data_IF_012825426236
#
_entry.id   IF_012825426236
#
_cell.length_a   1.000
_cell.length_b   1.000
_cell.length_c   1.000
_cell.angle_alpha   90.00
_cell.angle_beta   90.00
_cell.angle_gamma   90.00
#
_symmetry.space_group_name_H-M   'P 1'
#
loop_
_entity.id
_entity.type
_entity.pdbx_description
1 polymer ?
#
# COMPACT_ATOMS: atom_id res chain seq x y z
N UNK A 1 -4.15 -29.67 -12.56
CA UNK A 1 -3.28 -29.46 -11.49
C UNK A 1 -4.59 -28.97 -10.28
N UNK A 2 -5.00 -29.58 -9.56
CA UNK A 2 -5.69 -29.33 -8.21
C UNK A 2 -5.37 -27.78 -7.56
N UNK A 3 -5.47 -26.63 -7.66
CA UNK A 3 -5.49 -25.44 -7.32
C UNK A 3 -5.52 -26.32 -5.66
N UNK A 4 -4.53 -26.49 -4.98
CA UNK A 4 -3.94 -26.40 -3.56
C UNK A 4 -4.25 -24.96 -3.22
N UNK A 5 -5.73 -24.86 -2.15
CA UNK A 5 -6.12 -23.95 -1.97
C UNK A 5 -4.97 -23.61 -0.53
N UNK A 6 -3.81 -22.50 -1.01
CA UNK A 6 -3.13 -22.10 -0.25
C UNK A 6 -3.66 -20.73 0.63
N UNK A 7 -3.89 -21.03 2.16
CA UNK A 7 -4.02 -19.96 3.01
C UNK A 7 -3.58 -18.28 2.63
N UNK A 8 -3.76 -17.33 2.27
CA UNK A 8 -3.06 -16.01 1.79
C UNK A 8 -2.40 -15.95 3.58
N UNK A 9 -1.44 -15.10 3.00
CA UNK A 9 -0.40 -14.96 4.46
C UNK A 9 -0.96 -13.44 5.13
N UNK A 10 -2.02 -12.64 4.52
CA UNK A 10 -2.86 -11.59 5.24
C UNK A 10 -3.84 -11.58 3.96
N UNK A 11 -4.86 -11.49 4.67
CA UNK A 11 -6.41 -11.45 4.17
C UNK A 11 -7.21 -10.58 4.66
N UNK A 12 -7.63 -9.42 3.94
CA UNK A 12 -8.26 -8.03 4.37
C UNK A 12 -9.61 -8.28 3.73
N UNK A 13 -10.70 -7.99 4.72
CA UNK A 13 -12.36 -8.42 4.17
C UNK A 13 -13.28 -7.00 4.59
N UNK A 14 -13.82 -6.24 3.80
CA UNK A 14 -14.66 -5.56 3.89
C UNK A 14 -14.24 -4.47 5.12
N UNK A 15 -13.12 -3.97 5.35
CA UNK A 15 -12.25 -3.04 5.56
C UNK A 15 -12.62 -1.77 6.07
N UNK A 16 -13.41 -1.28 7.02
CA UNK A 16 -14.02 0.23 7.30
C UNK A 16 -12.89 0.91 7.83
N UNK A 17 -12.21 1.88 7.93
CA UNK A 17 -11.82 2.70 8.94
C UNK A 17 -12.26 4.40 8.79
N UNK A 18 -12.91 4.76 9.69
CA UNK A 18 -13.52 5.92 9.40
C UNK A 18 -13.10 6.75 10.75
N UNK A 19 -13.27 8.34 10.54
CA UNK A 19 -12.44 9.39 11.01
C UNK A 19 -14.01 10.29 11.35
N UNK A 20 -13.80 10.46 12.76
CA UNK A 20 -15.32 11.33 13.43
C UNK A 20 -14.79 12.44 13.63
N UNK A 21 -14.55 13.96 12.61
CA UNK A 21 -14.01 14.98 12.53
C UNK A 21 -15.45 15.79 13.23
N UNK A 22 -14.78 17.37 13.75
CA UNK A 22 -15.87 18.08 13.75
C UNK A 22 -16.95 18.75 12.56
N UNK A 23 -16.60 18.59 11.16
CA UNK A 23 -16.92 18.14 9.67
C UNK A 23 -17.81 17.47 9.00
N UNK A 24 -17.70 16.37 10.14
CA UNK A 24 -18.30 14.87 9.71
C UNK A 24 -17.42 13.75 10.25
N UNK A 25 -18.33 12.72 9.00
CA UNK A 25 -17.53 11.26 8.93
C UNK A 25 -16.52 11.07 7.78
N UNK A 26 -15.42 11.17 8.41
CA UNK A 26 -14.14 10.84 6.84
C UNK A 26 -14.18 9.50 6.49
N UNK A 27 -14.95 9.07 5.76
CA UNK A 27 -15.10 7.38 5.21
C UNK A 27 -13.44 7.07 4.52
N UNK A 28 -12.19 6.95 5.43
CA UNK A 28 -11.05 7.05 3.97
C UNK A 28 -10.70 5.62 3.90
N UNK A 29 -11.29 4.75 4.57
CA UNK A 29 -11.58 3.08 4.11
C UNK A 29 -12.59 2.78 4.40
N UNK A 30 -13.20 1.94 3.05
CA UNK A 30 -14.86 1.55 2.80
C UNK A 30 -14.96 0.88 2.10
N UNK A 31 -14.72 -0.27 3.09
CA UNK A 31 -14.77 -2.04 2.25
C UNK A 31 -13.70 -2.10 1.31
N UNK A 32 -12.66 -2.33 1.87
CA UNK A 32 -11.71 -2.72 0.97
C UNK A 32 -11.72 -4.06 1.46
N UNK A 33 -11.28 -5.44 0.49
CA UNK A 33 -11.09 -6.36 -0.09
C UNK A 33 -9.26 -6.98 -0.42
N UNK A 34 -8.54 -7.36 -0.21
CA UNK A 34 -7.45 -7.85 -0.84
C UNK A 34 -6.73 -8.93 -0.12
N UNK A 35 -5.91 -9.53 -0.56
CA UNK A 35 -5.07 -10.61 0.19
C UNK A 35 -3.65 -10.82 -0.20
N UNK A 36 -2.87 -11.19 0.45
CA UNK A 36 -1.12 -11.22 -0.33
C UNK A 36 -0.55 -12.71 0.35
N UNK A 37 -0.21 -13.10 -0.69
CA UNK A 37 0.31 -14.63 -0.37
C UNK A 37 1.90 -14.78 0.24
N UNK A 38 2.45 -15.61 0.73
CA UNK A 38 3.69 -15.60 1.16
C UNK A 38 4.70 -15.39 0.38
N UNK A 39 5.74 -14.25 0.07
CA UNK A 39 6.73 -14.09 -0.52
C UNK A 39 6.06 -13.21 -1.94
N UNK A 40 5.06 -13.06 -1.50
CA UNK A 40 4.06 -12.25 -2.83
C UNK A 40 4.46 -10.67 -2.57
N UNK A 41 4.56 -9.79 -3.68
CA UNK A 41 4.50 -8.44 -3.62
C UNK A 41 3.07 -7.84 -4.26
N UNK A 42 2.36 -7.18 -3.32
CA UNK A 42 0.75 -6.62 -3.84
C UNK A 42 1.12 -5.26 -3.75
N UNK A 43 0.89 -3.92 -5.20
CA UNK A 43 0.66 -2.61 -5.08
C UNK A 43 -0.59 -2.48 -4.35
N UNK A 44 -0.36 -1.26 -3.82
CA UNK A 44 -1.81 -0.45 -3.12
C UNK A 44 -1.30 0.78 -3.87
N UNK A 45 -2.17 1.14 -5.03
CA UNK A 45 -1.67 2.55 -5.63
C UNK A 45 -2.93 3.53 -6.43
N UNK A 46 -2.86 4.90 -5.96
CA UNK A 46 -4.14 5.64 -6.59
C UNK A 46 -3.56 6.75 -6.11
N UNK A 47 -4.38 7.87 -5.98
CA UNK A 47 -4.04 9.15 -5.92
C UNK A 47 -3.65 9.48 -4.47
N UNK A 48 -3.25 10.63 -4.02
CA UNK A 48 -2.72 11.23 -2.40
C UNK A 48 -4.49 11.25 -2.54
N UNK A 49 -4.43 10.71 -0.46
CA UNK A 49 -5.79 11.11 0.00
C UNK A 49 -7.03 10.08 -0.40
N UNK A 50 -6.73 8.97 -1.02
CA UNK A 50 -7.48 7.96 -1.40
C UNK A 50 -7.85 6.98 -0.19
N UNK A 51 -6.80 6.59 0.50
CA UNK A 51 -7.02 6.03 1.88
C UNK A 51 -5.87 4.81 2.09
N UNK A 52 -4.37 4.45 1.11
CA UNK A 52 -3.52 3.98 0.95
C UNK A 52 -3.02 3.94 2.91
N UNK A 53 -2.59 4.63 3.23
CA UNK A 53 -1.82 4.78 4.10
C UNK A 53 -2.46 4.49 5.23
N UNK A 54 -3.74 4.75 5.38
CA UNK A 54 -4.72 4.28 6.51
C UNK A 54 -5.24 2.84 6.37
N UNK A 55 -5.21 2.32 5.04
CA UNK A 55 -5.63 0.74 5.21
C UNK A 55 -4.45 0.38 5.50
N UNK A 56 -3.17 0.91 5.71
CA UNK A 56 -1.60 -0.10 6.05
C UNK A 56 -1.88 0.50 7.77
N UNK A 57 -2.05 1.20 8.01
CA UNK A 57 -2.38 1.37 9.44
C UNK A 57 -3.17 0.62 10.12
N UNK A 58 -4.81 1.04 9.28
CA UNK A 58 -5.81 -0.14 9.87
C UNK A 58 -4.88 -1.45 10.15
N UNK A 59 -4.23 -2.07 8.98
CA UNK A 59 -3.62 -3.62 9.22
C UNK A 59 -2.77 -3.51 10.51
N UNK A 60 -2.02 -2.32 10.82
CA UNK A 60 -0.81 -2.45 11.29
C UNK A 60 -1.49 -2.07 12.97
N UNK A 61 -2.75 -1.41 13.17
CA UNK A 61 -3.58 -1.31 14.04
C UNK A 61 -3.14 -0.45 14.80
N UNK A 62 -2.80 0.82 13.73
CA UNK A 62 -2.20 1.85 14.40
C UNK A 62 -3.06 3.39 14.30
N UNK A 63 -4.02 3.33 13.77
CA UNK A 63 -5.28 4.24 13.54
C UNK A 63 -4.63 5.11 14.99
N UNK A 64 -5.10 6.16 15.05
CA UNK A 64 -5.34 7.39 16.33
C UNK A 64 -6.50 7.84 16.00
N UNK A 65 -7.09 8.09 17.36
CA UNK A 65 -7.86 9.01 17.22
C UNK A 65 -8.07 10.24 16.63
N UNK A 66 -8.96 10.83 15.57
CA UNK A 66 -10.45 10.14 16.22
C UNK A 66 -10.46 9.48 15.37
N UNK A 67 -9.86 8.79 14.65
CA UNK A 67 -10.06 7.40 13.74
C UNK A 67 -10.60 6.15 14.71
N UNK A 68 -11.35 5.11 14.01
CA UNK A 68 -11.63 3.94 14.31
C UNK A 68 -11.66 3.08 13.15
N UNK A 69 -11.36 1.55 13.44
CA UNK A 69 -12.30 0.31 12.15
C UNK A 69 -13.06 -0.26 13.12
N UNK A 70 -14.28 0.46 11.59
CA UNK A 70 -15.57 0.02 12.25
C UNK A 70 -16.22 -1.08 11.92
N UNK A 71 -15.38 -1.42 10.76
CA UNK A 71 -15.92 -2.99 10.14
C UNK A 71 -14.68 -3.70 9.23
N UNK A 72 -15.30 -5.41 9.58
CA UNK A 72 -14.27 -5.54 8.66
C UNK A 72 -13.48 -6.91 9.09
N UNK A 73 -12.93 -7.52 8.59
CA UNK A 73 -11.43 -8.85 8.87
C UNK A 73 -10.41 -8.58 8.84
N UNK A 74 -9.32 -8.48 9.87
CA UNK A 74 -7.84 -8.70 9.12
C UNK A 74 -7.84 -10.26 9.40
N UNK A 75 -7.31 -10.84 8.73
CA UNK A 75 -6.41 -12.18 9.09
C UNK A 75 -5.42 -12.31 8.47
N UNK A 76 -4.11 -12.21 9.66
CA UNK A 76 -2.89 -12.63 9.26
C UNK A 76 -2.11 -13.81 9.97
N UNK A 77 -2.35 -14.91 9.10
CA UNK A 77 -1.72 -16.10 8.77
C UNK A 77 -2.71 -17.36 10.09
N UNK A 78 -4.25 -16.67 9.25
CA UNK A 78 -5.55 -16.96 9.90
C UNK A 78 -6.22 -16.56 11.11
N UNK A 79 -5.26 -15.92 12.07
CA UNK A 79 -5.66 -15.02 13.23
C UNK A 79 -5.98 -13.53 12.94
N UNK A 80 -7.27 -13.54 13.99
CA UNK A 80 -7.74 -12.37 13.02
C UNK A 80 -7.48 -11.32 14.12
N UNK A 81 -6.25 -10.20 13.40
CA UNK A 81 -5.73 -9.49 14.24
C UNK A 81 -6.62 -8.17 14.93
N UNK A 82 -7.73 -8.18 14.29
CA UNK A 82 -8.60 -7.14 15.42
C UNK A 82 -9.51 -7.75 16.74
N UNK A 83 -8.66 -9.06 16.46
CA UNK A 83 -9.52 -9.86 18.40
C UNK A 83 -8.18 -9.68 18.82
N UNK A 84 -7.42 -9.79 18.55
CA UNK A 84 -5.90 -9.58 19.61
C UNK A 84 -5.37 -8.65 20.26
N UNK A 85 -5.11 -8.79 21.32
CA UNK A 85 -5.14 -7.96 22.70
C UNK A 85 -3.78 -7.12 22.21
N UNK A 86 -3.80 -5.68 22.95
CA UNK A 86 -2.44 -4.95 22.42
C UNK A 86 -0.81 -5.77 22.86
N UNK A 87 -1.04 -6.60 23.75
CA UNK A 87 0.49 -7.09 24.12
C UNK A 87 0.12 -8.20 22.65
N UNK A 88 -0.33 -8.81 22.47
CA UNK A 88 -0.14 -9.75 21.59
C UNK A 88 0.36 -8.88 20.47
N UNK A 89 -0.75 -7.78 19.40
CA UNK A 89 -0.19 -7.33 18.86
C UNK A 89 1.21 -6.67 18.75
N UNK A 90 1.68 -6.01 19.86
CA UNK A 90 3.04 -5.81 20.10
C UNK A 90 4.01 -6.90 19.65
N UNK A 91 3.85 -7.98 20.29
CA UNK A 91 4.35 -9.12 19.55
C UNK A 91 4.36 -9.67 18.39
N UNK A 92 3.16 -9.03 17.57
CA UNK A 92 3.59 -9.24 16.16
C UNK A 92 4.53 -8.22 15.51
N UNK A 93 4.27 -7.14 16.02
CA UNK A 93 4.77 -5.54 15.04
C UNK A 93 6.23 -5.58 15.41
N UNK A 94 7.14 -5.10 14.22
CA UNK A 94 8.33 -5.40 14.50
C UNK A 94 8.72 -6.96 14.22
N UNK A 95 8.22 -8.34 14.82
CA UNK A 95 8.64 -9.51 14.13
C UNK A 95 7.89 -10.17 13.36
N UNK A 96 6.87 -10.66 13.59
CA UNK A 96 5.84 -11.14 11.59
C UNK A 96 5.28 -10.35 10.81
N UNK A 97 5.31 -8.48 11.21
CA UNK A 97 4.54 -7.83 10.92
C UNK A 97 5.57 -6.40 10.66
N UNK A 98 6.19 -5.80 9.74
CA UNK A 98 6.75 -4.87 10.17
C UNK A 98 6.51 -3.56 8.97
N UNK A 99 7.02 -2.62 9.86
CA UNK A 99 6.35 -1.29 8.24
C UNK A 99 7.53 -0.14 8.32
N UNK A 100 7.53 0.16 6.83
CA UNK A 100 8.44 1.30 6.83
C UNK A 100 7.61 2.14 6.50
N UNK A 101 7.78 3.44 7.04
CA UNK A 101 6.51 4.92 7.05
C UNK A 101 7.08 5.93 6.02
N UNK A 102 5.92 6.51 5.40
CA UNK A 102 6.66 7.36 4.76
C UNK A 102 7.76 8.42 4.57
N UNK A 103 7.44 9.04 5.86
CA UNK A 103 9.00 10.02 6.46
C UNK A 103 9.95 8.90 7.07
N UNK A 104 11.45 9.14 6.68
CA UNK A 104 12.25 8.68 7.61
C UNK A 104 12.43 9.09 8.65
N UNK A 105 12.64 10.63 8.77
CA UNK A 105 13.25 11.41 9.39
C UNK A 105 12.17 11.97 10.95
N UNK A 106 10.98 11.53 10.43
CA UNK A 106 10.08 11.87 11.62
C UNK A 106 9.79 10.44 12.04
N UNK A 107 9.96 9.16 11.38
CA UNK A 107 9.77 7.73 12.29
C UNK A 107 11.31 7.58 13.01
N UNK A 108 12.17 8.35 13.22
CA UNK A 108 13.35 7.98 13.57
C UNK A 108 12.66 9.32 14.87
N UNK A 109 13.12 8.31 16.25
CA UNK A 109 13.62 9.41 17.29
C UNK A 109 14.92 9.91 17.58
N UNK A 110 14.94 11.20 17.54
CA UNK A 110 15.94 12.46 17.17
C UNK A 110 17.08 12.28 18.31
N UNK A 111 16.50 12.11 19.72
CA UNK A 111 17.46 11.74 20.53
C UNK A 111 18.34 10.22 20.99
N UNK A 112 17.62 9.90 20.51
CA UNK A 112 18.83 8.06 20.07
C UNK A 112 19.31 8.01 19.10
N UNK A 113 20.85 7.61 19.38
CA UNK A 113 21.88 6.97 17.83
C UNK A 113 20.91 6.05 17.43
N UNK A 114 21.27 6.23 15.63
CA UNK A 114 20.76 5.20 15.49
C UNK A 114 20.51 3.66 15.28
N UNK A 115 22.24 3.15 15.97
CA UNK A 115 22.21 2.23 16.32
C UNK A 115 21.22 1.21 17.11
N UNK A 116 21.28 2.61 18.23
CA UNK A 116 20.39 2.19 19.31
C UNK A 116 19.00 1.69 18.53
N UNK A 117 18.58 2.51 18.18
CA UNK A 117 17.33 2.15 17.54
C UNK A 117 17.06 0.75 17.06
N UNK A 118 18.03 0.93 16.50
CA UNK A 118 18.14 -0.41 15.08
C UNK A 118 17.98 -1.86 16.18
N UNK A 119 18.82 -1.90 17.49
CA UNK A 119 19.56 -2.55 18.44
C UNK A 119 18.01 -2.50 19.38
N UNK A 120 17.39 -1.89 19.56
CA UNK A 120 16.62 -2.12 20.27
C UNK A 120 15.71 -2.74 19.78
N UNK A 121 15.13 -2.67 18.23
CA UNK A 121 13.92 -4.12 18.26
C UNK A 121 14.75 -5.53 18.47
N UNK A 122 16.11 -6.00 18.49
CA UNK A 122 16.22 -7.52 18.61
C UNK A 122 16.43 -7.29 20.42
N UNK A 123 17.16 -5.95 21.59
CA UNK A 123 16.97 -6.56 22.17
C UNK A 123 15.05 -6.60 22.75
N UNK A 124 14.04 -6.05 22.57
CA UNK A 124 12.82 -6.32 22.39
C UNK A 124 12.30 -7.54 22.41
N UNK A 125 12.80 -7.88 21.28
CA UNK A 125 11.77 -9.29 20.69
C UNK A 125 12.20 -10.34 20.80
N UNK A 126 14.49 -10.39 20.56
CA UNK A 126 14.90 -11.43 20.80
C UNK A 126 15.26 -11.39 22.89
N UNK A 127 15.14 -10.45 23.34
CA UNK A 127 15.76 -10.28 24.38
C UNK A 127 17.34 -10.62 24.38
N UNK A 128 17.81 -9.76 23.47
CA UNK A 128 19.13 -10.05 23.01
C UNK A 128 20.04 -9.56 24.18
N UNK A 129 21.37 -9.81 24.46
CA UNK A 129 22.02 -8.85 25.20
C UNK A 129 22.64 -7.50 24.30
N UNK A 130 22.39 -5.93 25.17
CA UNK A 130 23.16 -5.50 24.76
C UNK A 130 24.40 -4.95 24.06
N UNK A 131 25.06 -5.51 23.85
CA UNK A 131 26.66 -5.83 23.04
C UNK A 131 26.15 -6.59 21.99
N UNK A 132 25.06 -7.74 22.00
CA UNK A 132 25.64 -8.52 21.03
C UNK A 132 23.80 -7.83 19.89
N UNK A 133 22.50 -7.04 20.63
CA UNK A 133 22.02 -6.72 19.83
C UNK A 133 22.58 -5.34 18.86
N UNK A 134 23.94 -4.80 19.41
CA UNK A 134 24.58 -3.59 19.28
C UNK A 134 25.25 -4.37 18.07
N UNK A 135 26.33 -5.41 18.15
CA UNK A 135 26.94 -5.69 16.91
C UNK A 135 25.82 -6.27 15.62
N UNK A 136 25.05 -6.87 16.14
CA UNK A 136 24.04 -7.11 15.31
C UNK A 136 23.45 -5.85 14.47
N UNK A 137 23.09 -4.74 15.40
CA UNK A 137 22.46 -3.64 14.64
C UNK A 137 23.35 -3.00 13.29
N UNK A 138 24.96 -2.95 13.87
CA UNK A 138 25.93 -2.85 13.08
C UNK A 138 26.14 -3.51 11.76
N UNK A 139 25.87 -4.85 11.84
CA UNK A 139 25.61 -5.97 10.94
C UNK A 139 24.12 -5.65 10.07
N UNK A 140 23.31 -5.26 10.46
CA UNK A 140 22.19 -4.89 9.80
C UNK A 140 22.30 -3.63 8.89
N UNK A 141 22.69 -2.82 9.48
CA UNK A 141 23.58 -0.73 8.99
C UNK A 141 24.49 -1.49 7.96
N UNK A 142 25.17 -2.21 7.85
CA UNK A 142 26.03 -2.87 6.72
C UNK A 142 24.98 -3.36 5.54
N UNK A 143 24.73 -4.09 5.72
CA UNK A 143 23.09 -5.03 4.77
C UNK A 143 22.88 -4.30 4.22
N UNK A 144 22.01 -3.23 4.90
CA UNK A 144 21.48 -2.21 4.20
C UNK A 144 21.88 -0.84 3.32
N UNK A 145 23.87 -1.21 3.28
CA UNK A 145 24.69 -0.10 2.94
C UNK A 145 25.03 1.13 3.25
N UNK A 146 24.39 1.20 4.74
CA UNK A 146 24.96 2.54 5.25
C UNK A 146 27.26 2.10 4.82
N UNK A 147 27.52 3.28 4.79
CA UNK A 147 28.80 3.64 4.79
C UNK A 147 29.73 3.74 6.09
N UNK A 148 30.81 3.25 6.33
CA UNK A 148 30.61 3.88 7.52
C UNK A 148 30.17 3.21 9.04
N UNK A 149 29.71 1.51 8.45
CA UNK A 149 28.32 1.47 10.16
C UNK A 149 28.57 0.97 11.24
N UNK A 150 29.85 1.01 11.39
CA UNK A 150 30.73 1.29 12.86
C UNK A 150 30.50 2.92 13.17
N UNK A 151 30.87 3.65 12.53
CA UNK A 151 30.89 5.21 12.88
C UNK A 151 29.23 5.71 12.78
N UNK A 152 28.57 5.19 11.77
CA UNK A 152 27.12 5.55 11.19
C UNK A 152 26.44 5.14 12.46
N UNK A 153 26.75 3.94 13.20
CA UNK A 153 25.71 3.69 14.32
C UNK A 153 25.54 4.71 15.54
N UNK A 154 26.85 5.01 16.07
CA UNK A 154 26.76 6.27 16.83
C UNK A 154 26.00 7.60 16.73
N UNK A 155 25.83 8.21 15.11
CA UNK A 155 25.50 8.90 14.76
C UNK A 155 23.83 8.94 15.31
N UNK A 156 23.54 10.31 15.22
CA UNK A 156 21.90 10.74 15.73
C UNK A 156 21.20 11.07 14.21
N UNK A 157 20.04 10.59 14.08
CA UNK A 157 18.94 10.45 12.57
C UNK A 157 19.39 11.94 12.16
N UNK A 158 19.89 12.77 12.63
CA UNK A 158 19.78 14.86 12.15
C UNK A 158 20.87 14.83 11.49
N UNK A 159 22.36 13.88 11.66
CA UNK A 159 23.34 13.55 11.16
C UNK A 159 23.23 12.70 9.93
N UNK A 160 22.18 12.39 9.55
CA UNK A 160 22.08 11.31 8.25
C UNK A 160 21.57 12.18 7.06
N UNK A 161 21.76 11.16 5.83
CA UNK A 161 20.98 12.09 4.60
C UNK A 161 19.70 11.52 4.76
N UNK A 162 18.63 11.91 4.10
CA UNK A 162 17.00 11.19 3.59
C UNK A 162 17.65 9.93 3.62
N UNK A 163 18.24 9.42 2.54
CA UNK A 163 18.63 7.92 2.10
C UNK A 163 19.61 7.42 3.33
N UNK A 164 20.28 7.28 3.70
CA UNK A 164 20.59 7.02 4.88
C UNK A 164 19.67 6.43 5.66
N UNK A 165 18.43 7.97 6.45
CA UNK A 165 17.61 7.66 7.40
C UNK A 165 16.61 6.81 6.66
N UNK A 166 16.38 6.42 5.30
CA UNK A 166 15.50 5.77 4.76
C UNK A 166 16.36 3.98 5.00
N UNK A 167 17.42 4.15 4.45
CA UNK A 167 18.54 2.74 4.72
C UNK A 167 18.24 1.73 6.34
N UNK A 168 18.49 3.19 7.31
CA UNK A 168 18.62 2.56 9.11
C UNK A 168 16.79 2.36 9.10
N UNK A 169 15.88 2.90 8.95
CA UNK A 169 14.47 2.46 9.12
C UNK A 169 14.59 1.09 8.37
N UNK A 170 14.60 1.02 7.13
CA UNK A 170 14.76 -0.65 5.89
C UNK A 170 15.46 -1.41 7.00
N UNK A 171 17.01 -0.89 7.82
CA UNK A 171 17.29 -1.83 8.51
C UNK A 171 16.35 -2.62 9.82
N UNK A 172 15.80 -1.61 11.05
CA UNK A 172 15.18 -1.52 11.72
C UNK A 172 13.63 -2.63 11.21
N UNK A 173 13.23 -2.03 9.82
CA UNK A 173 11.89 -2.97 9.81
C UNK A 173 12.32 -4.36 9.40
N UNK A 174 13.60 -4.65 9.28
CA UNK A 174 13.69 -6.24 8.44
C UNK A 174 14.71 -7.06 9.47
N UNK A 175 15.16 -6.51 10.61
CA UNK A 175 15.71 -6.85 11.81
C UNK A 175 15.27 -8.14 12.41
N UNK A 176 14.33 -8.66 12.05
CA UNK A 176 13.89 -9.67 13.02
C UNK A 176 13.23 -10.93 11.38
N UNK A 177 13.22 -10.43 10.40
CA UNK A 177 13.03 -11.01 9.12
C UNK A 177 10.87 -11.33 8.91
N UNK A 178 10.89 -10.63 8.88
CA UNK A 178 9.19 -10.51 9.23
C UNK A 178 9.09 -10.98 7.91
N UNK A 179 7.41 -11.96 8.09
CA UNK A 179 7.13 -12.54 6.99
C UNK A 179 6.29 -11.65 6.37
N UNK A 180 5.91 -10.26 6.72
CA UNK A 180 5.09 -9.44 5.96
C UNK A 180 5.71 -8.02 6.14
N UNK A 181 6.05 -7.28 5.03
CA UNK A 181 6.27 -6.29 5.17
C UNK A 181 5.58 -4.99 4.73
N UNK A 182 4.83 -4.17 5.44
CA UNK A 182 4.19 -2.85 4.63
C UNK A 182 5.31 -1.62 4.58
N UNK A 183 5.04 -1.38 3.11
CA UNK A 183 6.32 -0.08 2.60
C UNK A 183 5.33 0.70 1.85
N UNK A 184 4.87 1.96 3.05
CA UNK A 184 4.22 3.16 2.55
C UNK A 184 5.32 4.43 2.19
N UNK A 185 5.24 4.59 0.96
CA UNK A 185 5.76 5.43 -0.05
C UNK A 185 7.52 5.42 0.44
N UNK A 186 7.80 4.52 -0.12
CA UNK A 186 9.15 4.09 0.59
C UNK A 186 10.65 5.34 -0.14
N UNK A 187 10.40 5.52 -0.90
CA UNK A 187 10.66 6.33 -2.07
C UNK A 187 10.59 7.64 -1.66
N UNK A 188 9.27 8.39 -1.58
CA UNK A 188 8.76 9.60 -1.74
C UNK A 188 9.83 10.52 -0.51
N UNK A 189 10.36 11.69 -1.30
CA UNK A 189 11.00 12.56 -1.28
C UNK A 189 12.56 12.36 -1.20
N UNK A 190 12.75 11.27 -2.07
CA UNK A 190 14.13 11.06 -2.45
C UNK A 190 14.27 11.20 -3.81
N UNK A 191 15.97 11.54 -4.16
CA UNK A 191 16.19 12.00 -6.10
C UNK A 191 16.14 10.50 -6.09
N UNK A 192 15.90 10.22 -7.78
CA UNK A 192 15.56 9.18 -8.62
C UNK A 192 17.08 8.20 -8.33
N UNK A 193 17.78 8.91 -8.21
CA UNK A 193 19.20 7.70 -8.01
C UNK A 193 19.20 6.73 -6.71
N UNK A 194 18.73 7.67 -5.79
CA UNK A 194 18.60 7.15 -4.39
C UNK A 194 17.22 6.21 -4.42
N UNK A 195 16.53 6.46 -5.13
CA UNK A 195 14.83 5.77 -5.36
C UNK A 195 15.28 4.53 -5.80
N UNK A 196 15.87 4.25 -7.46
CA UNK A 196 16.39 2.99 -7.35
C UNK A 196 16.95 2.09 -6.69
N UNK A 197 17.97 2.80 -5.82
CA UNK A 197 18.64 1.83 -4.98
C UNK A 197 18.35 1.36 -3.72
N UNK A 198 16.99 2.03 -3.57
CA UNK A 198 15.94 1.72 -2.19
C UNK A 198 15.11 0.48 -2.93
N UNK A 199 14.62 0.97 -4.08
CA UNK A 199 14.09 0.04 -4.49
C UNK A 199 14.71 -1.55 -4.89
N UNK A 200 16.18 -1.32 -5.62
CA UNK A 200 16.77 -3.02 -5.65
C UNK A 200 17.10 -3.35 -4.45
N UNK A 201 17.53 -2.39 -3.28
CA UNK A 201 17.41 -3.21 -1.96
C UNK A 201 16.37 -3.87 -1.64
N UNK A 202 15.10 -3.41 -1.69
CA UNK A 202 13.74 -3.56 -1.38
C UNK A 202 13.58 -4.98 -1.92
N UNK A 203 13.94 -5.29 -3.31
CA UNK A 203 13.53 -6.33 -4.06
C UNK A 203 14.46 -7.36 -3.31
N UNK A 204 16.06 -7.23 -3.40
CA UNK A 204 16.96 -8.26 -3.04
C UNK A 204 16.91 -8.96 -1.34
N UNK A 205 16.46 -8.40 -0.57
CA UNK A 205 16.24 -8.12 0.77
C UNK A 205 15.13 -9.16 0.90
N UNK A 206 13.77 -8.57 -0.26
CA UNK A 206 12.60 -9.71 -0.05
C UNK A 206 12.81 -11.03 -0.92
N UNK A 207 13.47 -11.53 -1.99
CA UNK A 207 14.24 -12.30 -2.52
C UNK A 207 14.70 -13.18 -1.49
N UNK A 208 15.68 -12.94 -0.71
CA UNK A 208 16.39 -13.35 0.53
C UNK A 208 15.89 -13.59 1.58
N UNK A 209 14.70 -13.37 1.94
CA UNK A 209 14.27 -13.30 3.41
C UNK A 209 12.69 -14.24 2.98
N UNK A 210 11.87 -14.28 1.48
CA UNK A 210 10.88 -14.43 0.97
C UNK A 210 9.94 -14.25 2.20
N UNK A 211 9.88 -12.70 2.00
CA UNK A 211 9.28 -11.52 2.50
C UNK A 211 7.83 -11.46 1.52
N UNK A 212 6.75 -11.29 2.17
CA UNK A 212 5.84 -10.42 1.32
C UNK A 212 5.70 -9.22 1.94
N UNK A 213 5.23 -8.43 0.59
CA UNK A 213 5.27 -7.11 0.78
C UNK A 213 3.85 -6.50 0.06
N UNK A 214 3.12 -5.63 1.16
CA UNK A 214 2.44 -4.25 0.65
C UNK A 214 3.22 -3.21 -0.45
N UNK A 215 3.33 -2.78 -0.84
CA UNK A 215 4.05 -1.71 -1.46
C UNK A 215 3.05 -0.60 -2.19
N UNK A 216 2.80 0.35 -0.72
CA UNK A 216 2.00 1.97 -1.23
C UNK A 216 3.21 2.68 -1.82
N UNK A 217 2.29 3.31 -2.78
CA UNK A 217 2.98 4.30 -3.84
C UNK A 217 1.99 4.96 -4.75
N UNK A 218 2.40 6.08 -5.07
CA UNK A 218 2.16 6.94 -6.48
C UNK A 218 2.49 6.75 -7.64
N UNK A 219 3.38 6.19 -7.53
CA UNK A 219 4.28 5.76 -9.02
C UNK A 219 4.02 4.23 -9.72
N UNK A 220 3.56 4.90 -10.35
CA UNK A 220 3.15 3.48 -11.47
C UNK A 220 4.23 2.17 -12.01
N UNK A 221 5.40 3.22 -12.21
CA UNK A 221 6.88 2.99 -12.56
C UNK A 221 7.68 2.18 -11.69
N UNK A 222 7.66 2.58 -10.28
CA UNK A 222 7.54 1.77 -9.48
C UNK A 222 6.57 0.36 -9.19
N UNK A 223 5.60 0.01 -9.20
CA UNK A 223 4.93 -1.18 -9.10
C UNK A 223 4.61 -1.71 -10.54
N UNK A 224 5.11 -1.10 -11.79
CA UNK A 224 5.20 -2.28 -12.54
C UNK A 224 6.63 -2.86 -12.32
N UNK A 225 7.58 -2.50 -11.91
CA UNK A 225 8.99 -3.56 -11.34
C UNK A 225 8.92 -4.21 -10.38
N UNK A 226 8.11 -4.00 -9.55
CA UNK A 226 7.90 -5.00 -8.04
C UNK A 226 7.17 -5.59 -8.11
N UNK A 227 5.31 -5.13 -8.38
CA UNK A 227 4.36 -5.47 -8.27
C UNK A 227 4.36 -7.44 -9.10
N UNK A 228 3.80 -8.19 -8.09
CA UNK A 228 3.22 -9.48 -9.01
C UNK A 228 1.87 -9.51 -9.06
N UNK A 229 1.17 -8.25 -8.07
CA UNK A 229 -0.08 -8.00 -8.35
C UNK A 229 -0.82 -6.58 -7.61
N UNK A 230 -1.84 -6.00 -8.26
CA UNK A 230 -1.72 -4.29 -8.42
C UNK A 230 -3.51 -4.45 -7.77
N UNK A 231 -3.90 -3.95 -7.04
CA UNK A 231 -4.94 -3.23 -6.04
C UNK A 231 -4.99 -1.20 -6.64
N UNK A 232 -5.87 -1.17 -7.17
CA UNK A 232 -6.19 0.48 -7.35
C UNK A 232 -7.22 0.90 -6.93
N UNK A 233 -6.50 2.07 -5.69
CA UNK A 233 -7.59 2.66 -4.87
C UNK A 233 -8.27 3.94 -5.10
N UNK A 234 -9.21 4.31 -5.28
CA UNK A 234 -9.98 5.58 -5.24
C UNK A 234 -11.05 5.95 -4.42
N UNK A 235 -10.74 6.99 -3.58
CA UNK A 235 -11.70 7.46 -2.72
C UNK A 235 -12.02 6.26 -1.62
N UNK A 236 -11.01 5.86 -0.70
CA UNK A 236 -11.53 4.70 0.62
C UNK A 236 -12.09 3.25 -0.20
N UNK A 237 -12.07 3.03 -1.66
CA UNK A 237 -12.28 1.73 -2.10
C UNK A 237 -11.53 1.32 -2.96
N UNK A 238 -11.07 0.11 -3.02
CA UNK A 238 -10.21 -0.91 -4.57
C UNK A 238 -11.42 -0.26 -5.74
N UNK A 239 -10.91 -0.16 -6.76
CA UNK A 239 -11.54 0.17 -8.53
C UNK A 239 -11.21 -0.65 -9.35
N UNK A 240 -9.80 -1.49 -8.86
CA UNK A 240 -9.69 -2.53 -10.10
C UNK A 240 -8.84 -3.01 -9.23
N UNK A 241 -7.86 -4.47 -9.38
CA UNK A 241 -7.50 -5.48 -8.74
C UNK A 241 -7.24 -6.67 -9.91
N UNK A 242 -5.98 -7.03 -10.15
CA UNK A 242 -5.17 -8.11 -11.21
C UNK A 242 -3.87 -8.32 -11.01
N UNK A 243 -3.41 -8.68 -11.81
CA UNK A 243 -1.94 -9.04 -12.12
C UNK A 243 -1.59 -7.53 -12.85
N UNK A 244 -0.32 -7.55 -12.30
CA UNK A 244 0.64 -6.23 -12.65
C UNK A 244 0.85 -6.06 -14.32
N UNK A 245 0.61 -6.94 -15.24
CA UNK A 245 1.07 -7.09 -16.64
C UNK A 245 -0.57 -7.03 -17.20
N UNK A 246 -1.53 -7.21 -16.91
CA UNK A 246 -2.68 -7.40 -17.22
C UNK A 246 -3.18 -6.03 -16.81
N UNK A 247 -2.85 -5.22 -15.47
CA UNK A 247 -3.26 -3.86 -15.43
C UNK A 247 -2.75 -2.95 -16.58
N UNK A 248 -1.35 -2.93 -16.94
CA UNK A 248 -0.73 -2.38 -18.07
C UNK A 248 -1.48 -2.64 -19.07
N UNK A 249 -1.53 -3.64 -19.50
CA UNK A 249 -1.80 -3.90 -21.01
C UNK A 249 -3.34 -3.70 -21.00
N UNK A 250 -4.42 -4.33 -20.35
CA UNK A 250 -5.70 -4.01 -20.50
C UNK A 250 -6.47 -3.70 -19.01
N UNK A 251 -5.98 -2.18 -18.42
CA UNK A 251 -6.67 -1.51 -17.76
C UNK A 251 -7.87 -1.35 -18.18
N UNK A 252 -9.21 -2.17 -16.74
CA UNK A 252 -10.24 -1.55 -17.30
C UNK A 252 -11.31 -0.59 -16.88
N UNK A 253 -10.84 -0.27 -14.94
CA UNK A 253 -12.00 0.77 -15.00
C UNK A 253 -10.78 2.32 -15.59
N UNK A 254 -12.01 3.32 -15.55
CA UNK A 254 -11.59 4.21 -16.61
C UNK A 254 -10.43 5.56 -15.53
N UNK A 255 -10.49 5.25 -14.18
CA UNK A 255 -9.18 5.65 -13.35
C UNK A 255 -8.15 5.40 -13.59
N UNK A 256 -8.13 4.07 -13.56
CA UNK A 256 -6.88 3.37 -13.97
C UNK A 256 -6.59 3.58 -15.48
N UNK A 257 -7.13 3.87 -16.43
CA UNK A 257 -6.97 4.31 -17.55
C UNK A 257 -6.31 5.28 -17.70
N UNK A 258 -6.89 6.19 -16.82
CA UNK A 258 -6.35 7.90 -16.42
C UNK A 258 -5.40 7.94 -15.80
N UNK A 259 -5.14 7.04 -14.83
CA UNK A 259 -3.40 7.01 -14.02
C UNK A 259 -2.17 6.43 -15.49
N UNK A 260 -2.64 5.28 -15.99
CA UNK A 260 -1.74 4.93 -17.28
C UNK A 260 -1.30 5.58 -17.98
N UNK A 261 -2.15 6.62 -18.58
CA UNK A 261 -2.19 7.68 -19.66
C UNK A 261 -1.18 8.86 -18.97
N UNK A 262 -1.45 9.21 -18.07
CA UNK A 262 -0.86 10.16 -17.57
C UNK A 262 0.98 9.72 -17.11
N UNK A 263 1.48 8.55 -17.55
CA UNK A 263 2.89 8.18 -16.88
C UNK A 263 3.55 8.93 -18.40
N UNK A 264 4.57 9.78 -18.01
CA UNK A 264 5.55 9.83 -19.32
C UNK A 264 6.10 9.06 -20.32
N UNK A 265 6.16 8.48 -21.45
CA UNK A 265 6.93 7.34 -22.32
C UNK A 265 8.12 7.85 -22.59
N UNK A 266 9.48 7.56 -22.05
CA UNK A 266 10.37 7.74 -22.57
C UNK A 266 10.67 7.64 -24.24
N UNK A 267 10.81 9.15 -25.43
CA UNK A 267 11.07 8.69 -26.19
C UNK A 267 9.58 9.34 -27.03
N UNK A 268 8.05 9.68 -26.52
CA UNK A 268 6.93 9.95 -27.03
C UNK A 268 7.19 11.59 -26.33
N UNK A 269 7.26 12.65 -27.28
CA UNK A 269 6.99 13.78 -27.66
C UNK A 269 5.34 13.87 -26.79
N UNK A 270 4.68 14.07 -26.38
CA UNK A 270 3.25 14.43 -26.05
C UNK A 270 3.48 16.02 -25.86
N UNK A 271 2.70 16.96 -26.44
CA UNK A 271 2.45 18.38 -26.44
C UNK A 271 1.74 18.54 -25.33
N UNK A 272 0.42 17.66 -24.50
CA UNK A 272 0.21 17.89 -23.54
C UNK A 272 -0.30 15.78 -22.83
N UNK A 273 0.21 16.07 -21.51
CA UNK A 273 0.01 14.75 -20.83
C UNK A 273 -1.48 14.69 -20.46
N UNK A 274 -1.80 13.66 -20.49
CA UNK A 274 -3.58 13.27 -20.22
C UNK A 274 -3.79 13.27 -18.58
N UNK A 275 -4.61 14.39 -18.56
CA UNK A 275 -4.52 14.44 -16.90
C UNK A 275 -6.22 14.06 -16.71
N UNK A 276 -6.02 13.39 -15.44
CA UNK A 276 -7.78 13.43 -14.35
C UNK A 276 -8.04 14.66 -14.37
N UNK A 277 -9.55 14.68 -15.20
CA UNK A 277 -9.70 15.76 -14.20
C UNK A 277 -10.41 16.10 -13.45
N UNK A 278 -10.59 17.43 -12.77
CA UNK A 278 -11.02 17.58 -11.15
C UNK A 278 -10.63 17.04 -10.14
N UNK A 279 -10.56 16.85 -8.85
CA UNK A 279 -10.21 16.31 -7.80
C UNK A 279 -10.91 15.23 -6.98
N UNK A 280 -10.08 14.79 -6.24
CA UNK A 280 -10.52 13.32 -5.87
C UNK A 280 -11.58 13.60 -4.68
N UNK A 281 -13.05 13.22 -4.26
CA UNK A 281 -14.17 13.66 -3.84
C UNK A 281 -14.11 13.66 -2.39
N UNK A 282 -14.57 14.80 -1.61
CA UNK A 282 -14.49 14.82 -0.32
C UNK A 282 -15.25 13.50 0.20
N UNK A 283 -14.25 12.83 1.53
CA UNK A 283 -14.89 11.45 1.67
C UNK A 283 -15.86 11.90 2.81
N UNK A 284 -16.37 12.80 3.19
CA UNK A 284 -17.71 12.61 4.00
C UNK A 284 -18.59 12.90 3.19
N UNK A 285 -18.94 13.47 2.10
CA UNK A 285 -20.13 14.09 1.02
C UNK A 285 -19.72 13.07 -0.19
N UNK A 286 -19.98 11.61 0.41
CA UNK A 286 -19.17 11.00 -0.81
C UNK A 286 -20.69 10.89 -1.99
N UNK A 287 -20.28 10.36 -3.43
CA UNK A 287 -21.52 10.32 -4.04
C UNK A 287 -22.40 9.40 -4.35
N UNK A 288 -23.59 9.34 -4.02
CA UNK A 288 -24.44 8.24 -3.94
C UNK A 288 -24.02 7.10 -4.66
N UNK A 289 -23.76 7.19 -6.30
CA UNK A 289 -23.23 5.92 -7.33
C UNK A 289 -21.66 5.86 -7.39
N UNK A 290 -21.03 5.68 -7.80
CA UNK A 290 -19.82 5.15 -8.58
C UNK A 290 -19.14 6.59 -8.13
N UNK A 291 -17.91 6.55 -7.10
CA UNK A 291 -17.03 7.99 -6.69
C UNK A 291 -16.30 8.30 -7.96
N UNK A 292 -16.21 7.32 -8.59
CA UNK A 292 -15.45 8.05 -9.71
C UNK A 292 -16.43 8.79 -10.71
N UNK A 293 -18.04 8.43 -10.85
CA UNK A 293 -19.08 9.39 -11.63
C UNK A 293 -18.38 10.78 -12.14
N UNK A 294 -18.14 11.76 -11.21
CA UNK A 294 -18.13 12.85 -11.29
C UNK A 294 -17.14 13.40 -12.20
N UNK A 295 -15.52 12.19 -12.19
CA UNK A 295 -14.75 12.67 -13.46
C UNK A 295 -14.39 11.92 -14.33
N UNK A 296 -15.52 10.82 -14.00
CA UNK A 296 -15.62 9.85 -16.09
C UNK A 296 -15.69 9.97 -17.03
N UNK A 297 -15.23 10.38 -17.45
CA UNK A 297 -15.34 10.68 -19.29
C UNK A 297 -15.80 9.70 -19.58
N UNK A 298 -15.85 8.15 -19.73
CA UNK A 298 -16.90 7.58 -20.12
C UNK A 298 -17.91 7.08 -19.68
N UNK A 299 -18.52 7.62 -18.54
CA UNK A 299 -19.60 7.98 -18.47
C UNK A 299 -20.60 8.75 -18.63
N UNK A 300 -20.23 9.94 -19.15
CA UNK A 300 -20.50 11.06 -20.07
C UNK A 300 -20.30 10.93 -21.13
N UNK A 301 -19.62 10.08 -22.07
CA UNK A 301 -19.74 9.82 -23.71
C UNK A 301 -20.55 8.92 -23.90
N UNK A 302 -21.02 7.73 -22.42
CA UNK A 302 -22.03 7.13 -22.95
C UNK A 302 -22.92 7.12 -22.34
N UNK A 303 -22.86 8.10 -21.33
CA UNK A 303 -24.58 8.78 -21.07
C UNK A 303 -25.14 7.70 -19.68
N UNK A 304 -24.23 6.95 -18.91
CA UNK A 304 -24.31 5.66 -17.70
C UNK A 304 -24.98 6.90 -16.82
N UNK A 305 -26.31 6.44 -16.84
CA UNK A 305 -27.03 7.55 -15.32
C UNK A 305 -27.00 6.56 -14.20
N UNK A 306 -26.93 5.65 -14.64
CA UNK A 306 -26.58 4.45 -13.34
C UNK A 306 -24.97 4.79 -12.23
N UNK A 307 -24.29 5.29 -12.92
CA UNK A 307 -23.30 5.47 -12.13
C UNK A 307 -23.41 6.80 -11.34
N UNK A 308 -24.63 7.64 -11.24
CA UNK A 308 -24.62 8.50 -10.37
C UNK A 308 -25.67 8.19 -9.16
N UNK A 309 -25.94 6.95 -9.72
CA UNK A 309 -27.51 6.39 -8.93
C UNK A 309 -26.88 5.21 -7.76
N UNK A 310 -26.36 4.37 -8.62
CA UNK A 310 -25.89 2.99 -7.83
C UNK A 310 -24.29 2.81 -7.89
N UNK A 311 -23.53 2.54 -6.95
CA UNK A 311 -22.22 1.63 -6.60
C UNK A 311 -22.19 1.01 -7.19
N UNK A 312 -21.43 0.44 -8.05
CA UNK A 312 -21.00 -0.34 -9.02
C UNK A 312 -20.24 -1.99 -7.21
N UNK A 313 -20.47 -3.00 -7.74
CA UNK A 313 -19.62 -4.00 -7.32
C UNK A 313 -17.98 -4.25 -7.42
N UNK A 314 -17.11 -4.30 -6.75
CA UNK A 314 -15.95 -5.39 -6.67
C UNK A 314 -16.39 -6.80 -7.57
N UNK A 315 -16.10 -6.62 -9.16
CA UNK A 315 -16.57 -8.41 -10.06
C UNK A 315 -15.51 -8.24 -10.90
N UNK A 316 -15.06 -9.84 -10.55
CA UNK A 316 -14.61 -10.44 -11.96
C UNK A 316 -15.40 -9.69 -13.58
N UNK A 317 -14.20 -9.48 -14.11
CA UNK A 317 -14.63 -9.44 -15.47
C UNK A 317 -14.08 -10.22 -16.35
N UNK A 318 -12.82 -10.37 -16.31
CA UNK A 318 -12.58 -11.57 -16.81
C UNK A 318 -11.00 -12.78 -15.94
N UNK A 319 -11.24 -13.71 -15.68
CA UNK A 319 -10.68 -14.15 -15.02
C UNK A 319 -10.72 -13.54 -13.57
N UNK A 320 -8.94 -13.81 -13.71
CA UNK A 320 -8.97 -13.08 -11.89
C UNK A 320 -8.80 -11.19 -12.06
N UNK A 321 -9.18 -10.89 -13.09
CA UNK A 321 -9.20 -9.04 -13.45
C UNK A 321 -10.50 -9.39 -12.50
N UNK A 322 -10.43 -8.13 -11.45
CA UNK A 322 -12.13 -7.48 -11.03
C UNK A 322 -11.67 -6.08 -11.41
N UNK A 323 -12.54 -5.51 -11.78
CA UNK A 323 -13.34 -3.92 -11.77
C UNK A 323 -14.68 -3.59 -11.00
N UNK A 324 -14.67 -2.45 -10.30
CA UNK A 324 -15.73 -1.59 -10.03
C UNK A 324 -16.54 -0.96 -11.11
N UNK A 325 -17.01 -1.25 -11.77
CA UNK A 325 -17.44 -0.30 -13.28
C UNK A 325 -18.76 -0.91 -13.56
N UNK A 326 -19.73 -0.14 -14.21
CA UNK A 326 -21.19 -0.30 -14.57
C UNK A 326 -20.95 -0.54 -16.48
N UNK A 327 -19.67 -0.57 -17.13
CA UNK A 327 -19.02 -0.44 -18.26
C UNK A 327 -18.52 -1.94 -18.31
N UNK A 328 -18.58 -3.31 -17.22
CA UNK A 328 -18.84 -4.28 -17.25
C UNK A 328 -19.37 -5.09 -16.62
N UNK A 329 -20.38 -4.75 -15.72
CA UNK A 329 -21.24 -5.25 -15.24
C UNK A 329 -22.85 -5.02 -15.60
N UNK A 330 -23.61 -6.12 -15.29
CA UNK A 330 -25.18 -5.52 -15.95
C UNK A 330 -26.00 -5.56 -14.20
N UNK A 331 -26.34 -4.28 -14.10
CA UNK A 331 -27.85 -4.22 -12.89
C UNK A 331 -29.04 -4.78 -13.51
N UNK A 332 -29.17 -6.47 -12.42
CA UNK A 332 -30.41 -6.83 -13.20
C UNK A 332 -32.09 -6.10 -13.07
N UNK A 333 -31.67 -5.07 -12.03
CA UNK A 333 -32.83 -4.41 -11.40
C UNK A 333 -33.04 -2.93 -12.50
N UNK A 334 -32.27 -2.69 -13.26
CA UNK A 334 -32.05 -1.44 -14.15
C UNK A 334 -32.68 -1.92 -15.30
N UNK A 335 -32.48 -2.28 -15.81
CA UNK A 335 -32.97 -3.18 -17.64
C UNK A 335 -31.63 -2.42 -18.45
N UNK A 336 -30.52 -1.94 -17.67
CA UNK A 336 -29.35 -1.02 -18.47
C UNK A 336 -28.11 -2.40 -18.82
N UNK A 337 -28.44 -3.10 -19.63
CA UNK A 337 -27.57 -3.78 -20.13
C UNK A 337 -25.87 -3.57 -20.30
N UNK A 338 -25.36 -4.14 -19.91
CA UNK A 338 -23.75 -3.38 -19.90
C UNK A 338 -22.74 -3.19 -21.29
N UNK A 339 -22.46 -1.77 -21.66
CA UNK A 339 -22.40 -1.67 -22.99
C UNK A 339 -21.51 -2.79 -23.41
N UNK A 340 -21.29 -2.74 -24.58
CA UNK A 340 -20.38 -4.07 -25.07
C UNK A 340 -18.84 -3.62 -24.55
N UNK A 341 -18.14 -4.76 -23.95
CA UNK A 341 -16.80 -3.90 -23.89
C UNK A 341 -15.90 -3.07 -24.78
N UNK A 342 -15.29 -2.15 -25.05
CA UNK A 342 -14.36 -1.56 -25.63
C UNK A 342 -12.76 -2.34 -25.67
N UNK A 343 -12.69 -3.30 -26.74
CA UNK A 343 -11.69 -3.76 -26.99
C UNK A 343 -11.04 -3.24 -28.05
#
# INVERSE_FOLDING_TARGET
VTEQNVQPLLEVKNLKTYFYTEDGIVKAVDGVDFHVSSGEVVGLVGESGCGKSVTSLSIMRLISVPGKIVEGEISFEGRNLLHLSEHEMVQMRGNRMSMIFQQPQSSLNPVFKVGDQVAEVLEIHQKMKKQEAWDKAVDLLRLVGIPDPEKKAHAYPHEMSGGQAQRVMIAMALALNPQLLIADEPTTALDVTIQAQILDLLLDLRKRMNTAVVLITHDLGVIAEMADRVAVMYAGRIVEHTDVNTLFEKPLHPYTQGLIASIPVLGIVKDELDVIPGIVPNLINLPPGCRFAPRCRTRVEHQLKICTEIEPELLAADGNHEVRCWVYHSHETSGHKAPQPFL
#
